data_IF_369866620666
#
_entry.id   IF_369866620666
#
_cell.length_a   1.000
_cell.length_b   1.000
_cell.length_c   1.000
_cell.angle_alpha   90.00
_cell.angle_beta   90.00
_cell.angle_gamma   90.00
#
_symmetry.space_group_name_H-M   'P 1'
#
loop_
_entity.id
_entity.type
_entity.pdbx_description
1 polymer ?
#
# COMPACT_ATOMS: atom_id res chain seq x y z
N UNK A 1 26.94 1.05 9.36
CA UNK A 1 27.43 -0.32 9.42
C UNK A 1 26.99 -0.67 7.88
N UNK A 2 27.47 -1.27 6.83
CA UNK A 2 27.19 -1.48 5.94
C UNK A 2 27.33 -3.04 5.67
N UNK A 3 26.33 -3.79 5.18
CA UNK A 3 26.33 -5.51 5.22
C UNK A 3 26.37 -5.90 3.53
N UNK A 4 27.26 -6.64 3.42
CA UNK A 4 27.32 -7.32 1.87
C UNK A 4 26.91 -8.83 2.06
N UNK A 5 26.23 -9.12 1.22
CA UNK A 5 25.56 -10.79 1.27
C UNK A 5 25.82 -11.08 -0.03
N UNK A 6 26.26 -12.20 -0.29
CA UNK A 6 26.35 -12.74 -2.02
C UNK A 6 25.37 -13.69 -2.10
N UNK A 7 24.72 -13.89 -3.77
CA UNK A 7 23.75 -14.38 -3.88
C UNK A 7 24.27 -15.22 -4.78
N UNK A 8 23.93 -16.27 -5.61
CA UNK A 8 24.01 -17.18 -6.87
C UNK A 8 23.16 -16.76 -7.88
N UNK A 9 22.00 -16.70 -7.36
CA UNK A 9 20.85 -16.25 -8.30
C UNK A 9 19.94 -15.28 -8.26
N UNK A 10 19.14 -14.89 -9.00
CA UNK A 10 18.12 -13.54 -8.53
C UNK A 10 17.20 -14.20 -7.98
N UNK A 11 16.64 -15.51 -8.00
CA UNK A 11 15.69 -16.09 -6.75
C UNK A 11 16.21 -16.09 -5.37
N UNK A 12 17.62 -16.40 -5.63
CA UNK A 12 18.26 -16.79 -3.94
C UNK A 12 18.56 -15.30 -3.20
N UNK A 13 18.05 -14.20 -3.94
CA UNK A 13 18.74 -12.57 -3.96
C UNK A 13 17.32 -12.07 -3.55
N UNK A 14 16.05 -12.57 -4.26
CA UNK A 14 14.79 -12.22 -3.84
C UNK A 14 14.09 -12.85 -2.50
N UNK A 15 14.43 -14.14 -2.11
CA UNK A 15 14.32 -14.81 -1.41
C UNK A 15 15.09 -13.81 -0.35
N UNK A 16 16.61 -14.02 0.34
CA UNK A 16 16.85 -13.07 1.12
C UNK A 16 16.38 -11.79 1.69
N UNK A 17 15.95 -11.35 0.30
CA UNK A 17 15.14 -9.91 0.42
C UNK A 17 13.63 -10.17 1.31
N UNK A 18 12.92 -11.18 0.89
CA UNK A 18 11.86 -11.16 1.23
C UNK A 18 11.70 -12.01 2.34
N UNK A 19 12.58 -12.61 2.79
CA UNK A 19 13.30 -12.78 4.57
C UNK A 19 13.24 -12.00 5.57
N UNK A 20 13.18 -10.68 4.89
CA UNK A 20 13.79 -9.63 5.62
C UNK A 20 12.32 -8.92 6.54
N UNK A 21 12.28 -8.77 8.09
CA UNK A 21 10.73 -8.22 8.13
C UNK A 21 10.60 -6.44 8.08
N UNK A 22 11.64 -6.25 7.43
CA UNK A 22 11.36 -4.97 6.63
C UNK A 22 10.93 -5.11 5.36
N UNK A 23 10.50 -3.66 4.77
CA UNK A 23 10.12 -3.45 3.52
C UNK A 23 10.05 -1.98 2.87
N UNK A 24 10.90 -1.44 3.35
CA UNK A 24 10.38 -0.43 2.70
C UNK A 24 10.87 0.13 1.44
N UNK A 25 11.93 -0.31 1.21
CA UNK A 25 12.89 -0.23 -0.30
C UNK A 25 13.59 -0.89 -0.92
N UNK A 26 13.61 -1.58 -2.19
CA UNK A 26 14.97 -1.91 -2.32
C UNK A 26 15.69 -1.42 -4.15
N UNK A 27 16.36 -1.34 -4.62
CA UNK A 27 16.90 -0.84 -5.80
C UNK A 27 17.67 -2.64 -6.39
N UNK A 28 17.17 -3.09 -7.95
CA UNK A 28 17.84 -3.51 -8.17
C UNK A 28 18.66 -3.42 -9.66
N UNK A 29 19.67 -2.98 -9.78
CA UNK A 29 20.69 -2.81 -10.83
C UNK A 29 21.41 -4.25 -12.19
N UNK A 30 20.03 -4.16 -12.99
CA UNK A 30 20.13 -5.22 -14.22
C UNK A 30 20.46 -4.55 -15.67
N UNK A 31 21.00 -5.55 -16.47
CA UNK A 31 20.38 -5.04 -17.77
C UNK A 31 19.21 -5.71 -18.71
N UNK A 32 18.76 -6.69 -18.36
CA UNK A 32 17.96 -7.36 -18.34
C UNK A 32 16.40 -7.10 -18.29
N UNK A 33 15.40 -6.88 -18.71
CA UNK A 33 14.71 -6.89 -19.11
C UNK A 33 13.48 -7.78 -18.40
N UNK A 34 13.99 -8.82 -18.65
CA UNK A 34 13.42 -10.00 -18.12
C UNK A 34 14.03 -10.47 -16.34
N UNK A 35 14.93 -10.02 -16.05
CA UNK A 35 15.52 -10.16 -14.39
C UNK A 35 14.57 -8.97 -13.86
N UNK A 36 14.02 -7.77 -14.68
CA UNK A 36 14.20 -6.67 -13.81
C UNK A 36 11.79 -7.02 -13.69
N UNK A 37 11.39 -7.49 -14.67
CA UNK A 37 9.92 -7.87 -14.63
C UNK A 37 9.93 -8.71 -13.47
N UNK A 38 10.77 -9.92 -13.37
CA UNK A 38 11.00 -11.05 -12.22
C UNK A 38 10.90 -10.75 -10.98
N UNK A 39 11.91 -9.65 -10.92
CA UNK A 39 11.97 -9.07 -9.68
C UNK A 39 10.87 -8.16 -9.04
N UNK A 40 10.58 -7.36 -9.69
CA UNK A 40 9.50 -6.65 -9.21
C UNK A 40 8.15 -7.15 -9.11
N UNK A 41 7.93 -8.59 -9.58
CA UNK A 41 6.86 -9.22 -9.60
C UNK A 41 7.05 -9.89 -8.49
N UNK A 42 7.91 -11.01 -8.01
CA UNK A 42 8.04 -11.41 -6.98
C UNK A 42 9.15 -10.77 -5.46
N UNK A 43 8.86 -10.09 -5.40
CA UNK A 43 9.73 -8.88 -4.56
C UNK A 43 8.28 -8.52 -3.62
N UNK A 44 8.67 -8.46 -2.70
CA UNK A 44 7.85 -8.13 -1.13
C UNK A 44 8.16 -7.12 -0.69
N UNK A 45 8.20 -5.64 -1.47
CA UNK A 45 9.14 -4.72 -0.82
C UNK A 45 8.15 -3.24 -1.65
N UNK A 46 7.86 -2.34 -0.48
CA UNK A 46 6.64 -1.11 -0.62
C UNK A 46 6.93 -0.26 -2.06
N UNK A 47 8.94 -0.34 -1.99
CA UNK A 47 8.70 0.94 -3.20
C UNK A 47 10.07 -0.30 -3.70
N UNK A 48 10.30 0.00 -5.32
CA UNK A 48 10.88 -1.18 -5.56
C UNK A 48 11.75 -0.43 -7.11
N UNK A 49 12.88 -0.10 -7.24
CA UNK A 49 13.73 0.65 -8.17
C UNK A 49 14.41 -0.37 -9.09
N UNK A 50 14.40 -0.14 -10.51
CA UNK A 50 14.88 -0.70 -11.25
C UNK A 50 16.03 0.65 -12.13
N UNK A 51 17.52 0.20 -11.33
CA UNK A 51 18.70 0.84 -12.26
C UNK A 51 18.77 2.41 -11.76
N UNK A 52 17.80 2.65 -10.59
CA UNK A 52 17.47 3.68 -9.61
C UNK A 52 17.72 3.32 -8.17
N UNK A 53 19.06 4.11 -7.47
CA UNK A 53 19.41 3.18 -5.98
C UNK A 53 18.21 3.51 -5.24
N UNK A 54 18.05 4.86 -4.98
CA UNK A 54 16.51 5.00 -3.77
C UNK A 54 15.14 5.18 -4.62
N UNK A 55 14.57 4.25 -4.29
CA UNK A 55 13.46 4.31 -5.17
C UNK A 55 11.83 5.05 -4.56
N UNK A 56 12.49 6.17 -3.92
CA UNK A 56 11.72 7.04 -3.24
C UNK A 56 10.62 8.07 -4.80
N UNK A 57 9.63 7.92 -4.48
CA UNK A 57 8.77 8.16 -5.47
C UNK A 57 8.81 9.68 -5.52
N UNK A 58 8.16 10.56 -6.29
CA UNK A 58 8.04 12.07 -6.35
C UNK A 58 6.55 12.36 -5.57
N UNK A 59 6.42 13.51 -5.11
CA UNK A 59 5.16 14.00 -4.42
C UNK A 59 4.02 13.34 -5.21
N UNK A 60 4.09 12.93 -6.42
CA UNK A 60 2.43 13.21 -7.08
C UNK A 60 2.28 11.23 -6.69
N UNK A 61 3.07 10.59 -6.45
CA UNK A 61 2.71 9.28 -6.00
C UNK A 61 2.48 8.73 -4.07
N UNK A 62 2.09 7.91 -4.08
CA UNK A 62 2.29 7.54 -2.69
C UNK A 62 3.38 6.85 -2.24
N UNK A 63 3.69 7.41 -0.97
CA UNK A 63 4.85 6.94 -0.48
C UNK A 63 4.23 5.48 0.18
N UNK A 64 4.83 4.53 -0.49
CA UNK A 64 4.80 3.15 0.19
C UNK A 64 5.69 2.62 0.82
N UNK A 65 5.45 1.60 1.48
CA UNK A 65 6.28 0.46 2.39
C UNK A 65 5.34 -0.34 2.38
N UNK A 66 5.95 -1.76 3.03
CA UNK A 66 5.43 -2.85 3.79
C UNK A 66 6.30 -3.64 5.15
N UNK A 67 5.67 -4.47 5.35
CA UNK A 67 5.99 -5.15 6.60
C UNK A 67 5.94 -4.30 7.68
N UNK A 68 6.78 -4.77 8.54
CA UNK A 68 7.67 -3.85 9.78
C UNK A 68 8.49 -2.45 9.67
N UNK A 69 8.31 -1.81 8.25
CA UNK A 69 8.86 -0.70 7.59
C UNK A 69 7.84 0.42 7.84
N UNK A 70 6.46 0.05 7.83
CA UNK A 70 5.21 0.88 7.36
C UNK A 70 4.44 0.61 8.44
N UNK A 71 3.53 1.54 9.13
CA UNK A 71 2.31 1.35 10.06
C UNK A 71 1.38 2.02 9.20
N UNK A 72 -0.06 0.87 9.24
CA UNK A 72 -0.76 1.27 8.26
C UNK A 72 -0.85 1.23 6.88
N UNK A 73 -1.88 1.35 5.92
CA UNK A 73 -1.63 1.19 3.99
C UNK A 73 -1.91 2.31 3.22
N UNK A 74 -1.99 3.74 4.01
CA UNK A 74 -2.48 4.61 3.55
C UNK A 74 -0.80 5.38 3.54
N UNK A 75 -0.44 6.32 2.32
CA UNK A 75 0.77 6.73 2.38
C UNK A 75 0.34 8.58 2.84
N UNK A 76 1.44 9.24 3.01
CA UNK A 76 0.95 10.59 3.84
C UNK A 76 1.13 11.83 2.58
N UNK A 77 1.32 11.35 1.77
CA UNK A 77 1.50 12.50 0.23
C UNK A 77 0.93 11.26 -0.68
N UNK A 78 0.44 12.41 -2.07
CA UNK A 78 0.15 11.40 -3.39
C UNK A 78 -1.53 11.83 -3.04
N UNK A 79 -1.62 10.81 -4.27
CA UNK A 79 -3.18 10.46 -3.90
C UNK A 79 -4.23 9.96 -2.69
N UNK A 80 -2.93 9.10 -1.96
CA UNK A 80 -3.90 8.51 -0.75
C UNK A 80 -3.89 9.73 0.53
N UNK A 81 -3.39 11.23 0.07
CA UNK A 81 -3.26 12.08 1.09
C UNK A 81 -4.60 12.22 2.17
N UNK A 82 -5.60 12.71 1.20
CA UNK A 82 -7.00 12.49 1.64
C UNK A 82 -6.93 11.42 2.56
N UNK A 83 -7.24 10.56 2.57
CA UNK A 83 -7.09 9.53 3.35
C UNK A 83 -6.56 9.55 4.41
N UNK A 84 -5.27 9.17 4.26
CA UNK A 84 -4.01 9.54 5.23
C UNK A 84 -4.46 10.63 6.47
N UNK A 85 -4.98 11.69 6.18
CA UNK A 85 -5.13 12.74 7.33
C UNK A 85 -6.04 12.73 7.43
N UNK A 86 -7.27 12.35 6.42
CA UNK A 86 -8.61 12.20 7.29
C UNK A 86 -9.42 10.87 8.08
N UNK A 87 -10.46 10.91 8.75
CA UNK A 87 -11.45 10.08 9.18
C UNK A 87 -12.85 9.97 8.41
N UNK A 88 -13.26 8.70 7.44
CA UNK A 88 -14.46 8.40 7.03
C UNK A 88 -15.46 8.60 7.96
N UNK A 89 -16.59 9.28 7.87
CA UNK A 89 -17.80 8.90 9.07
C UNK A 89 -18.78 8.45 8.40
N UNK A 90 -19.62 7.36 8.33
CA UNK A 90 -20.46 6.30 7.94
C UNK A 90 -21.96 7.32 8.55
N UNK A 91 -22.84 8.29 7.96
CA UNK A 91 -24.15 8.76 8.23
C UNK A 91 -24.90 7.96 8.20
N UNK A 92 -25.99 7.47 8.57
CA UNK A 92 -27.05 6.78 8.46
C UNK A 92 -28.86 7.24 9.33
N UNK A 93 -29.24 8.18 8.39
CA UNK A 93 -30.21 8.82 9.07
C UNK A 93 -31.98 9.05 8.68
N UNK A 94 -32.65 8.72 9.44
CA UNK A 94 -34.14 9.02 8.88
C UNK A 94 -34.71 9.92 9.65
N UNK A 95 -35.16 10.75 8.87
CA UNK A 95 -36.55 11.54 9.59
C UNK A 95 -37.89 11.24 9.50
N UNK A 96 -38.55 11.00 10.83
CA UNK A 96 -40.11 10.81 10.63
C UNK A 96 -41.00 12.01 10.94
N UNK A 97 -42.01 12.23 9.70
CA UNK A 97 -42.70 13.46 10.30
C UNK A 97 -43.67 12.50 11.36
N UNK A 98 -44.30 13.72 12.30
CA UNK A 98 -44.94 13.05 13.35
C UNK A 98 -45.91 12.63 13.21
N UNK A 99 -47.08 12.78 11.45
CA UNK A 99 -48.11 12.61 10.74
C UNK A 99 -47.76 10.75 10.74
N UNK A 100 -46.52 10.24 10.37
CA UNK A 100 -46.44 8.66 9.56
C UNK A 100 -45.81 7.89 11.17
N UNK A 101 -45.68 8.51 11.82
CA UNK A 101 -45.65 7.66 13.33
C UNK A 101 -46.95 6.51 13.83
N UNK A 102 -47.47 5.90 12.68
CA UNK A 102 -48.39 5.34 13.28
C UNK A 102 -48.77 3.63 13.78
N UNK A 103 -47.47 3.36 12.62
CA UNK A 103 -47.18 1.86 13.30
C UNK A 103 -46.02 1.32 12.72
N UNK A 104 -45.06 1.07 13.53
CA UNK A 104 -43.81 -0.18 13.70
C UNK A 104 -42.82 1.13 13.44
N UNK A 105 -41.50 0.47 13.64
CA UNK A 105 -40.46 1.14 13.13
C UNK A 105 -40.21 0.33 11.71
N UNK A 106 -40.12 0.82 10.88
CA UNK A 106 -39.52 0.53 9.13
C UNK A 106 -38.17 0.87 8.94
N UNK A 107 -37.58 -0.68 9.51
CA UNK A 107 -36.43 -0.70 8.75
C UNK A 107 -35.48 -1.22 7.66
N UNK A 108 -36.40 -1.11 6.81
CA UNK A 108 -36.41 -1.63 5.64
C UNK A 108 -35.69 -0.01 4.62
N UNK A 109 -34.41 -0.02 3.78
CA UNK A 109 -33.85 0.66 3.38
C UNK A 109 -34.56 0.41 1.40
N UNK A 110 -35.11 1.50 1.11
CA UNK A 110 -35.93 1.38 -0.07
C UNK A 110 -34.51 2.41 -0.63
N UNK A 111 -33.86 1.40 -1.52
CA UNK A 111 -33.16 2.17 -2.93
C UNK A 111 -33.73 2.50 -4.09
N UNK A 112 -33.97 3.51 -4.15
CA UNK A 112 -34.62 4.00 -5.55
C UNK A 112 -33.26 4.58 -6.21
#
# INVERSE_FOLDING_TARGET
>A
MLVVLTAKTLDEAIAIVNANPFGNGVGLFTQSGAAARKFQSEIDIGQVGINIPIPVPVPYFSFTGSRGSKLGDLGPYGKQVVQFYTQTKTVTARWFDDATVSDGVNTTISLR
#
